data_IF_397749746087
#
_entry.id   IF_397749746087
#
_cell.length_a   1.000
_cell.length_b   1.000
_cell.length_c   1.000
_cell.angle_alpha   90.00
_cell.angle_beta   90.00
_cell.angle_gamma   90.00
#
_symmetry.space_group_name_H-M   'P 1'
#
loop_
_entity.id
_entity.type
_entity.pdbx_description
1 polymer ?
#
# COMPACT_ATOMS: atom_id res chain seq x y z
N UNK A 1 4.81 -8.78 -5.69
CA UNK A 1 3.65 -9.08 -4.40
C UNK A 1 2.60 -8.41 -4.81
N UNK A 2 1.30 -8.75 -4.42
CA UNK A 2 0.11 -8.09 -5.17
C UNK A 2 -0.77 -7.25 -3.80
N UNK A 3 -1.38 -6.43 -4.37
CA UNK A 3 -1.82 -5.78 -3.20
C UNK A 3 -3.80 -6.33 -3.68
N UNK A 4 -4.51 -6.59 -3.29
CA UNK A 4 -5.88 -6.66 -3.15
C UNK A 4 -6.89 -5.56 -1.98
N UNK A 5 -7.98 -5.05 -2.28
CA UNK A 5 -9.23 -4.80 -1.37
C UNK A 5 -10.67 -5.55 -2.49
N UNK A 6 -11.61 -5.69 -1.64
CA UNK A 6 -12.58 -5.80 -1.62
C UNK A 6 -13.58 -4.71 -1.42
N UNK A 7 -13.96 -3.89 -2.19
CA UNK A 7 -14.37 -2.91 -1.83
C UNK A 7 -16.45 -2.78 -1.72
N UNK A 8 -16.96 -3.06 -1.11
CA UNK A 8 -18.89 -3.72 -0.84
C UNK A 8 -19.43 -2.31 -0.05
N UNK A 9 -20.41 -2.78 -0.36
CA UNK A 9 -21.90 -1.96 0.04
C UNK A 9 -23.26 -3.06 0.53
N UNK A 10 -23.82 -2.81 1.26
CA UNK A 10 -25.06 -3.51 1.58
C UNK A 10 -26.18 -2.72 0.97
N UNK A 11 -26.33 -2.91 -0.42
CA UNK A 11 -27.38 -2.64 -1.46
C UNK A 11 -27.03 -3.48 -2.69
N UNK A 12 -28.43 -2.91 -3.43
CA UNK A 12 -28.32 -3.40 -4.88
C UNK A 12 -27.59 -2.31 -5.60
N UNK A 13 -26.65 -3.19 -6.40
CA UNK A 13 -25.48 -2.50 -7.30
C UNK A 13 -26.14 -2.86 -8.69
N UNK A 14 -26.21 -1.72 -10.17
CA UNK A 14 -26.06 -1.50 -11.24
C UNK A 14 -24.87 -2.23 -11.51
N UNK A 15 -24.96 -3.57 -12.06
CA UNK A 15 -23.52 -4.20 -12.22
C UNK A 15 -23.31 -4.17 -14.05
N UNK A 16 -24.10 -3.81 -14.35
CA UNK A 16 -23.75 -3.19 -16.08
C UNK A 16 -23.91 -1.55 -16.09
N UNK A 17 -23.72 -0.67 -15.12
CA UNK A 17 -22.77 0.35 -15.11
C UNK A 17 -22.15 0.53 -14.09
N UNK A 18 -21.85 -0.47 -13.26
CA UNK A 18 -20.34 -0.68 -12.44
C UNK A 18 -19.38 -1.07 -12.70
N UNK A 19 -19.77 -2.03 -14.47
CA UNK A 19 -19.06 -2.64 -14.86
C UNK A 19 -18.48 -1.40 -16.15
N UNK A 20 -19.02 -0.56 -16.45
CA UNK A 20 -18.84 0.92 -17.36
C UNK A 20 -18.10 1.70 -16.36
N UNK A 21 -18.18 1.82 -15.04
CA UNK A 21 -17.43 2.59 -14.19
C UNK A 21 -15.98 2.01 -14.24
N UNK A 22 -15.96 0.73 -13.68
CA UNK A 22 -14.76 0.19 -14.12
C UNK A 22 -13.83 0.44 -15.17
N UNK A 23 -14.73 -0.21 -16.62
CA UNK A 23 -13.86 0.66 -17.40
C UNK A 23 -13.29 1.97 -17.98
N UNK A 24 -14.46 2.73 -17.31
CA UNK A 24 -13.98 4.26 -17.40
C UNK A 24 -12.72 4.48 -16.40
N UNK A 25 -12.58 4.03 -15.05
CA UNK A 25 -11.42 3.73 -14.23
C UNK A 25 -10.23 3.56 -14.62
N UNK A 26 -10.21 2.11 -15.43
CA UNK A 26 -8.99 2.07 -16.32
C UNK A 26 -8.14 2.65 -17.26
N UNK A 27 -9.30 3.43 -17.76
CA UNK A 27 -8.95 4.51 -19.26
C UNK A 27 -8.66 5.50 -18.33
N UNK A 28 -8.97 6.15 -17.24
CA UNK A 28 -8.50 7.65 -16.34
C UNK A 28 -7.15 7.02 -15.56
N UNK A 29 -7.46 5.68 -14.74
CA UNK A 29 -5.76 5.39 -14.05
C UNK A 29 -4.66 4.50 -15.06
N UNK A 30 -3.68 5.40 -15.19
CA UNK A 30 -2.74 5.25 -16.19
C UNK A 30 -1.71 3.28 -15.22
N UNK A 31 -2.00 3.26 -13.82
CA UNK A 31 -1.41 2.40 -13.37
C UNK A 31 -2.09 1.42 -13.81
N UNK A 32 -3.50 0.73 -14.23
CA UNK A 32 -4.20 0.02 -14.40
C UNK A 32 -4.06 -0.73 -16.01
N UNK A 33 -3.11 -0.10 -16.82
CA UNK A 33 -2.35 -0.43 -18.16
C UNK A 33 -1.40 -0.43 -18.28
N UNK A 34 -0.45 -0.16 -17.14
CA UNK A 34 1.49 -0.48 -17.26
C UNK A 34 1.50 -2.05 -17.55
N UNK A 35 2.60 -2.03 -18.45
CA UNK A 35 3.01 -3.49 -18.72
C UNK A 35 4.49 -3.50 -18.60
N UNK A 36 5.26 -4.45 -17.99
CA UNK A 36 6.51 -4.82 -17.91
C UNK A 36 6.60 -5.67 -19.05
N UNK A 37 8.12 -5.07 -19.91
CA UNK A 37 8.50 -5.88 -20.82
C UNK A 37 9.43 -7.05 -20.48
N UNK A 38 10.08 -7.97 -21.30
CA UNK A 38 10.99 -8.88 -21.15
C UNK A 38 12.30 -8.13 -20.72
N UNK A 39 12.81 -8.99 -19.74
CA UNK A 39 14.01 -8.06 -19.57
C UNK A 39 14.90 -8.01 -21.06
N UNK A 40 15.95 -7.46 -21.16
CA UNK A 40 16.37 -7.33 -21.96
C UNK A 40 18.00 -8.10 -21.77
N UNK A 41 19.01 -7.94 -22.96
CA UNK A 41 20.09 -8.84 -23.48
C UNK A 41 21.21 -8.20 -22.08
N UNK A 42 20.84 -7.46 -20.98
CA UNK A 42 21.31 -6.64 -20.01
C UNK A 42 21.11 -6.96 -18.96
N UNK A 43 19.62 -7.77 -18.63
CA UNK A 43 18.94 -7.51 -17.11
C UNK A 43 17.59 -6.92 -17.25
N UNK A 44 17.31 -5.70 -18.35
CA UNK A 44 16.76 -4.42 -17.97
C UNK A 44 15.52 -4.64 -18.60
N UNK A 45 14.23 -4.30 -17.38
CA UNK A 45 12.92 -4.35 -17.61
C UNK A 45 12.33 -2.84 -17.76
N UNK A 46 11.50 -2.99 -19.45
CA UNK A 46 11.17 -1.44 -19.57
C UNK A 46 9.23 -1.60 -19.15
N UNK A 47 9.20 -0.45 -18.91
CA UNK A 47 7.63 -0.19 -18.35
C UNK A 47 6.90 0.66 -19.43
N UNK A 48 5.85 0.28 -20.14
CA UNK A 48 5.33 1.26 -21.26
C UNK A 48 3.21 1.45 -20.49
N UNK A 49 3.47 2.17 -20.85
CA UNK A 49 1.22 2.73 -21.05
C UNK A 49 0.91 2.26 -21.84
N UNK A 50 0.16 1.13 -21.89
CA UNK A 50 -1.51 0.66 -22.75
C UNK A 50 -2.27 1.76 -23.19
N UNK A 51 -2.22 2.13 -24.70
CA UNK A 51 -3.14 3.28 -24.76
C UNK A 51 -4.13 2.84 -24.60
N UNK A 52 -5.10 1.54 -24.86
CA UNK A 52 -6.48 0.94 -24.40
C UNK A 52 -5.93 -0.08 -23.83
N UNK A 53 -7.19 -0.53 -23.19
CA UNK A 53 -7.25 -2.18 -22.80
C UNK A 53 -8.45 -2.66 -22.66
N UNK A 54 -9.11 -3.20 -23.38
CA UNK A 54 -10.42 -3.14 -23.14
C UNK A 54 -10.64 -4.92 -22.90
N UNK A 55 -10.94 -4.69 -21.23
CA UNK A 55 -10.94 -6.25 -20.94
C UNK A 55 -12.37 -6.36 -20.51
N UNK A 56 -12.85 -7.69 -20.43
CA UNK A 56 -14.04 -7.85 -19.97
C UNK A 56 -13.91 -8.25 -18.03
N UNK A 57 -15.19 -7.93 -17.59
CA UNK A 57 -14.93 -7.59 -15.98
C UNK A 57 -16.24 -9.16 -15.69
N UNK A 58 -15.64 -9.96 -14.92
CA UNK A 58 -16.10 -10.91 -14.50
C UNK A 58 -16.95 -10.50 -13.47
N UNK A 59 -18.92 -10.82 -13.39
CA UNK A 59 -19.22 -11.43 -12.08
C UNK A 59 -19.32 -12.22 -11.30
N UNK A 60 -19.08 -12.45 -10.35
CA UNK A 60 -19.18 -13.75 -9.37
C UNK A 60 -20.66 -13.63 -8.29
N UNK A 61 -20.75 -14.55 -8.62
CA UNK A 61 -21.69 -14.95 -7.59
C UNK A 61 -21.88 -15.40 -6.63
N UNK A 62 -21.48 -14.78 -5.28
CA UNK A 62 -20.94 -15.49 -3.98
C UNK A 62 -22.05 -15.35 -3.17
N UNK A 63 -22.98 -14.86 -3.56
CA UNK A 63 -24.46 -14.78 -2.35
C UNK A 63 -25.00 -15.87 -1.86
N UNK A 64 -24.35 -17.39 -2.14
CA UNK A 64 -25.14 -18.44 -1.91
C UNK A 64 -23.92 -19.13 -0.74
N UNK A 65 -22.84 -18.37 -0.70
CA UNK A 65 -21.73 -19.07 0.77
C UNK A 65 -22.34 -18.46 1.63
N UNK A 66 -22.05 -19.63 2.66
CA UNK A 66 -22.44 -19.95 4.07
C UNK A 66 -22.33 -17.74 5.09
N UNK A 67 -21.60 -17.94 4.65
CA UNK A 67 -21.27 -16.32 5.42
C UNK A 67 -20.24 -15.05 4.54
N UNK A 68 -20.26 -14.13 4.86
CA UNK A 68 -19.41 -13.32 4.22
C UNK A 68 -17.56 -13.65 4.69
N UNK A 69 -17.73 -14.01 6.00
CA UNK A 69 -16.33 -14.80 6.20
C UNK A 69 -15.31 -15.88 5.54
N UNK A 70 -16.81 -16.47 4.69
CA UNK A 70 -16.58 -18.12 3.97
C UNK A 70 -15.79 -17.18 2.15
N UNK A 71 -16.86 -16.33 2.05
CA UNK A 71 -16.35 -15.54 0.67
C UNK A 71 -15.27 -14.96 0.92
N UNK A 72 -15.19 -14.12 2.05
CA UNK A 72 -13.34 -13.71 2.46
C UNK A 72 -12.05 -14.48 2.47
N UNK A 73 -11.97 -15.79 3.00
CA UNK A 73 -11.31 -16.77 2.84
C UNK A 73 -11.16 -16.99 1.18
N UNK A 74 -12.12 -17.11 0.68
CA UNK A 74 -12.09 -17.44 -1.41
C UNK A 74 -11.18 -16.36 -1.72
N UNK A 75 -11.74 -15.37 -1.36
CA UNK A 75 -10.90 -14.14 -2.23
C UNK A 75 -9.70 -13.61 -1.60
N UNK A 76 -9.01 -14.21 -0.52
CA UNK A 76 -7.77 -14.07 0.17
C UNK A 76 -7.18 -15.18 -0.67
N UNK A 77 -7.62 -16.10 -0.87
CA UNK A 77 -7.30 -17.21 -1.81
C UNK A 77 -6.38 -16.60 -3.42
N UNK A 78 -7.75 -15.72 -3.60
CA UNK A 78 -7.34 -15.09 -5.34
C UNK A 78 -5.81 -13.98 -4.77
N UNK A 79 -5.84 -13.17 -3.68
CA UNK A 79 -5.17 -12.38 -3.20
C UNK A 79 -3.50 -12.78 -3.24
N UNK A 80 -3.51 -14.24 -3.30
CA UNK A 80 -2.18 -14.68 -3.19
C UNK A 80 -1.85 -15.34 -4.43
N UNK A 81 -3.07 -14.73 -5.88
CA UNK A 81 -2.54 -14.92 -7.24
C UNK A 81 -1.46 -14.11 -7.74
N UNK A 82 -0.49 -14.31 -8.56
CA UNK A 82 0.80 -13.22 -8.73
C UNK A 82 0.69 -12.95 -10.01
N UNK A 83 1.04 -11.72 -10.68
CA UNK A 83 1.03 -11.56 -11.89
C UNK A 83 2.18 -11.86 -12.52
N UNK A 84 2.46 -12.72 -13.18
CA UNK A 84 3.44 -14.04 -13.22
C UNK A 84 3.23 -13.93 -14.83
N UNK A 85 4.31 -13.01 -16.04
CA UNK A 85 4.53 -12.82 -17.13
C UNK A 85 5.22 -11.22 -17.53
N UNK A 86 4.87 -11.38 -19.23
CA UNK A 86 5.86 -10.27 -20.19
C UNK A 86 4.66 -10.10 -20.72
N UNK A 87 4.46 -8.44 -20.65
CA UNK A 87 3.55 -7.58 -21.31
C UNK A 87 2.04 -8.04 -20.83
N UNK A 88 2.12 -8.30 -19.63
CA UNK A 88 0.51 -9.12 -19.32
C UNK A 88 -0.06 -7.70 -18.53
N UNK A 89 -1.63 -7.88 -18.18
CA UNK A 89 -2.05 -7.06 -17.39
C UNK A 89 -2.11 -7.16 -15.65
N UNK A 90 -1.34 -6.46 -15.00
CA UNK A 90 -1.07 -6.38 -13.88
C UNK A 90 -2.12 -6.00 -12.77
N UNK A 91 -3.13 -5.93 -12.95
CA UNK A 91 -4.31 -5.43 -12.56
C UNK A 91 -5.51 -6.32 -13.06
N UNK A 92 -6.21 -6.53 -12.14
CA UNK A 92 -7.88 -7.17 -12.20
C UNK A 92 -8.91 -6.92 -11.49
N UNK A 93 -9.89 -6.40 -12.25
CA UNK A 93 -11.10 -6.28 -11.71
C UNK A 93 -12.00 -7.45 -11.38
N UNK A 94 -12.89 -7.62 -10.25
CA UNK A 94 -13.73 -8.69 -10.44
C UNK A 94 -15.17 -8.17 -9.97
N UNK A 95 -16.23 -8.17 -10.15
CA UNK A 95 -17.61 -7.76 -9.82
C UNK A 95 -18.21 -9.12 -8.64
N UNK A 96 -18.45 -8.64 -7.83
CA UNK A 96 -18.67 -9.57 -6.86
C UNK A 96 -20.40 -9.34 -5.81
N UNK A 97 -20.77 -10.34 -6.30
CA UNK A 97 -22.43 -10.61 -5.53
C UNK A 97 -21.74 -11.08 -3.99
N UNK A 98 -22.17 -10.69 -2.95
CA UNK A 98 -21.74 -11.29 -1.86
C UNK A 98 -22.91 -11.59 -0.68
N UNK A 99 -22.75 -12.71 0.04
CA UNK A 99 -23.98 -12.94 1.00
C UNK A 99 -24.32 -11.87 2.22
N UNK A 100 -25.57 -11.86 2.74
CA UNK A 100 -26.14 -10.80 3.54
C UNK A 100 -26.40 -9.52 2.33
N UNK A 101 -26.53 -9.74 1.23
CA UNK A 101 -27.07 -8.39 0.50
C UNK A 101 -26.01 -7.99 0.33
N UNK A 102 -24.48 -8.27 0.38
CA UNK A 102 -23.74 -7.13 -0.23
C UNK A 102 -23.07 -7.48 -1.40
N UNK A 103 -23.34 -6.02 -1.86
CA UNK A 103 -22.60 -6.17 -3.26
C UNK A 103 -21.46 -5.21 -3.27
N UNK A 104 -20.46 -5.35 -4.51
CA UNK A 104 -19.47 -4.22 -5.39
C UNK A 104 -18.26 -5.19 -6.02
N UNK A 105 -17.51 -5.09 -5.78
CA UNK A 105 -15.81 -5.49 -6.50
C UNK A 105 -15.11 -6.11 -5.37
N UNK A 106 -14.09 -7.24 -6.45
CA UNK A 106 -12.76 -7.22 -5.80
C UNK A 106 -11.27 -6.91 -6.85
N UNK A 107 -10.86 -5.76 -6.05
CA UNK A 107 -9.43 -5.28 -7.31
C UNK A 107 -8.01 -6.01 -6.68
N UNK A 108 -7.28 -6.77 -7.42
CA UNK A 108 -6.41 -7.12 -7.54
C UNK A 108 -5.26 -6.37 -7.97
N UNK A 109 -3.95 -6.16 -7.87
CA UNK A 109 -3.19 -5.87 -8.73
C UNK A 109 -1.70 -5.63 -8.02
N UNK A 110 -0.75 -5.61 -9.18
CA UNK A 110 0.64 -5.81 -8.91
C UNK A 110 0.99 -4.41 -7.63
N UNK A 111 1.81 -4.49 -6.72
CA UNK A 111 1.92 -3.49 -5.62
C UNK A 111 2.96 -2.57 -6.30
N UNK A 112 4.04 -2.78 -7.03
CA UNK A 112 4.77 -2.17 -8.18
C UNK A 112 3.70 -0.51 -8.83
N UNK A 113 2.27 -1.08 -9.11
CA UNK A 113 1.88 0.03 -9.96
C UNK A 113 1.26 1.02 -8.97
N UNK A 114 0.73 0.41 -7.65
CA UNK A 114 -0.15 1.19 -6.67
C UNK A 114 0.00 1.25 -5.24
N UNK A 115 0.03 1.90 -4.54
CA UNK A 115 0.18 1.60 -2.77
C UNK A 115 -1.44 2.01 -2.04
N UNK A 116 -1.47 1.68 -1.10
CA UNK A 116 -2.79 2.20 -0.45
C UNK A 116 -3.37 3.35 -0.63
N UNK A 117 -2.90 4.05 -1.16
CA UNK A 117 -3.29 6.00 -0.89
C UNK A 117 -3.72 5.97 -2.08
N UNK A 118 -3.02 5.66 -3.50
CA UNK A 118 -3.62 5.12 -4.71
C UNK A 118 -4.45 4.02 -5.00
N UNK A 119 -5.12 3.26 -4.30
CA UNK A 119 -5.89 2.22 -3.90
C UNK A 119 -7.51 3.21 -3.50
N UNK A 120 -7.04 4.26 -2.26
CA UNK A 120 -8.36 4.71 -1.65
C UNK A 120 -8.82 5.79 -2.86
N UNK A 121 -7.73 6.28 -3.49
CA UNK A 121 -7.97 7.52 -4.54
C UNK A 121 -8.90 6.65 -5.77
N UNK A 122 -7.89 5.89 -5.71
CA UNK A 122 -8.83 4.95 -7.37
C UNK A 122 -10.60 4.19 -6.79
N UNK A 123 -10.54 3.71 -5.21
CA UNK A 123 -11.81 3.48 -5.36
C UNK A 123 -12.86 4.55 -4.70
N UNK A 124 -12.33 5.54 -4.72
CA UNK A 124 -13.00 6.74 -4.84
C UNK A 124 -13.33 7.46 -5.81
N UNK A 125 -12.88 7.55 -6.83
CA UNK A 125 -13.21 7.94 -7.82
C UNK A 125 -14.06 6.92 -8.81
N UNK A 126 -13.81 5.91 -8.57
CA UNK A 126 -14.65 4.68 -8.98
C UNK A 126 -16.08 5.06 -8.27
N UNK A 127 -16.30 5.25 -7.32
CA UNK A 127 -17.54 5.36 -6.53
C UNK A 127 -17.92 6.78 -6.95
N UNK A 128 -17.32 7.95 -7.38
CA UNK A 128 -17.98 8.94 -7.72
C UNK A 128 -18.05 9.01 -9.01
N UNK A 129 -17.87 8.07 -10.05
CA UNK A 129 -18.13 7.73 -10.98
C UNK A 129 -19.74 7.09 -10.99
N UNK A 130 -19.99 5.86 -10.47
CA UNK A 130 -20.94 5.35 -10.15
C UNK A 130 -21.89 6.31 -9.90
N UNK A 131 -21.71 7.69 -8.79
CA UNK A 131 -22.93 8.21 -8.08
C UNK A 131 -23.44 8.97 -9.56
N UNK A 132 -22.39 9.10 -10.33
CA UNK A 132 -22.46 10.64 -11.32
C UNK A 132 -23.55 10.08 -11.90
N UNK A 133 -23.43 8.35 -12.97
CA UNK A 133 -24.09 8.58 -13.50
C UNK A 133 -25.51 8.03 -13.33
N UNK A 134 -25.35 7.19 -11.89
CA UNK A 134 -26.62 6.63 -11.68
C UNK A 134 -27.75 8.13 -10.71
N UNK A 135 -26.81 9.03 -9.97
CA UNK A 135 -27.75 9.59 -9.57
C UNK A 135 -27.35 11.44 -10.02
N UNK A 136 -26.46 11.36 -11.01
CA UNK A 136 -26.24 13.02 -11.67
C UNK A 136 -25.44 14.17 -10.10
N UNK A 137 -24.68 13.44 -9.63
CA UNK A 137 -23.59 13.70 -8.29
C UNK A 137 -22.71 14.33 -9.41
N UNK A 138 -21.82 15.46 -9.02
CA UNK A 138 -20.84 15.74 -9.54
C UNK A 138 -19.54 15.02 -10.19
N UNK A 139 -19.64 15.11 -10.99
CA UNK A 139 -18.33 14.28 -11.77
C UNK A 139 -17.00 14.08 -11.48
N UNK A 140 -16.39 13.09 -11.13
CA UNK A 140 -14.52 13.12 -10.39
C UNK A 140 -14.12 13.75 -11.65
N UNK A 141 -13.35 14.34 -10.68
CA UNK A 141 -11.76 15.48 -11.58
C UNK A 141 -10.93 14.35 -12.21
N UNK A 142 -10.53 14.96 -13.49
CA UNK A 142 -9.76 14.03 -14.19
C UNK A 142 -8.35 14.13 -13.50
N UNK A 143 -7.88 12.71 -13.26
CA UNK A 143 -6.69 12.03 -13.16
C UNK A 143 -5.45 12.75 -14.20
N UNK A 144 -4.38 13.12 -12.68
CA UNK A 144 -3.05 13.68 -13.55
C UNK A 144 -2.51 12.35 -14.36
N UNK A 145 -2.07 12.61 -15.92
CA UNK A 145 -1.13 11.04 -16.02
C UNK A 145 0.48 11.12 -15.06
N UNK A 146 0.64 10.04 -15.39
CA UNK A 146 1.68 9.25 -14.51
C UNK A 146 3.13 10.25 -15.58
N UNK A 147 2.80 10.10 -17.01
CA UNK A 147 4.04 10.60 -17.44
C UNK A 147 4.79 11.95 -16.77
N UNK A 148 3.70 12.84 -16.99
CA UNK A 148 3.61 14.01 -16.29
C UNK A 148 4.38 13.99 -14.80
N UNK A 149 4.17 13.56 -13.93
CA UNK A 149 4.61 13.48 -12.80
C UNK A 149 5.89 12.84 -12.15
N UNK A 150 6.03 11.97 -13.20
CA UNK A 150 7.54 10.94 -13.64
C UNK A 150 8.39 12.31 -14.25
N UNK A 151 7.93 13.08 -15.33
CA UNK A 151 8.88 14.32 -15.57
C UNK A 151 9.20 15.39 -14.69
N UNK A 152 8.04 15.67 -13.82
CA UNK A 152 8.66 16.44 -12.93
C UNK A 152 9.46 15.97 -11.94
N UNK A 153 9.50 14.97 -11.40
CA UNK A 153 10.13 14.18 -10.25
C UNK A 153 11.71 14.28 -10.66
N UNK A 154 12.31 13.60 -12.06
CA UNK A 154 13.04 12.94 -12.58
C UNK A 154 13.29 14.84 -13.16
N UNK A 155 13.03 15.79 -13.34
CA UNK A 155 13.20 17.05 -13.46
C UNK A 155 14.26 17.41 -11.73
N UNK A 156 13.39 17.27 -10.51
CA UNK A 156 13.89 17.75 -9.17
C UNK A 156 15.03 17.04 -8.89
N UNK A 157 15.01 15.61 -9.10
CA UNK A 157 16.24 14.57 -8.73
C UNK A 157 17.15 15.03 -9.75
N UNK A 158 16.96 15.35 -11.30
CA UNK A 158 18.36 15.74 -11.82
C UNK A 158 19.09 16.90 -11.21
N UNK A 159 18.59 17.77 -10.23
CA UNK A 159 18.70 19.11 -9.71
C UNK A 159 20.51 18.23 -8.90
N UNK A 160 21.29 18.41 -9.37
CA UNK A 160 22.75 17.88 -8.76
C UNK A 160 23.21 18.69 -7.44
N UNK A 161 23.13 20.20 -7.76
CA UNK A 161 23.21 20.88 -6.77
C UNK A 161 22.94 20.96 -5.66
N UNK A 162 21.32 20.52 -5.70
CA UNK A 162 20.43 19.99 -4.94
C UNK A 162 20.78 18.95 -4.08
N UNK A 163 20.88 17.69 -4.66
CA UNK A 163 21.46 15.98 -4.94
C UNK A 163 23.11 16.61 -3.97
N UNK A 164 23.99 16.91 -4.19
CA UNK A 164 24.93 17.13 -3.43
C UNK A 164 25.00 17.44 -2.42
N UNK A 165 24.01 18.95 -2.13
CA UNK A 165 23.88 19.28 -0.52
C UNK A 165 22.87 18.25 0.14
N UNK A 166 22.14 17.73 -0.46
CA UNK A 166 21.10 16.36 0.53
C UNK A 166 21.69 15.18 0.60
N UNK A 167 22.36 15.08 -0.30
CA UNK A 167 23.62 13.66 0.06
C UNK A 167 24.88 14.13 1.30
N UNK A 168 25.20 15.22 1.08
CA UNK A 168 26.08 15.80 1.93
C UNK A 168 25.85 15.95 3.70
N UNK A 169 24.61 16.79 3.80
CA UNK A 169 23.81 16.47 4.92
C UNK A 169 23.20 15.22 5.37
N UNK A 170 23.25 13.95 4.54
CA UNK A 170 22.83 12.35 5.07
C UNK A 170 23.90 11.93 5.22
N UNK A 171 24.78 12.33 4.46
CA UNK A 171 26.51 11.39 4.72
C UNK A 171 27.36 12.01 6.29
N UNK A 172 26.79 13.74 6.42
CA UNK A 172 27.31 14.24 8.12
C UNK A 172 26.23 13.49 8.72
N UNK A 173 24.79 13.27 8.91
CA UNK A 173 24.27 12.88 9.69
C UNK A 173 24.73 11.50 10.20
N UNK A 174 24.80 10.68 8.80
CA UNK A 174 25.18 9.07 9.29
C UNK A 174 26.77 9.47 9.98
N UNK A 175 27.53 10.00 9.44
CA UNK A 175 28.71 10.08 9.96
C UNK A 175 28.78 9.93 11.08
N UNK A 176 27.81 10.70 11.88
CA UNK A 176 27.45 11.63 13.31
C UNK A 176 27.07 10.32 14.02
N UNK A 177 25.71 9.34 13.77
CA UNK A 177 25.48 8.24 14.51
C UNK A 177 26.66 7.04 14.55
N UNK A 178 27.50 6.73 13.72
CA UNK A 178 28.26 5.85 13.40
C UNK A 178 27.45 4.75 13.01
N UNK A 179 27.76 3.45 13.83
CA UNK A 179 27.44 2.24 13.32
C UNK A 179 25.67 1.95 13.88
N UNK A 180 25.18 1.74 13.02
CA UNK A 180 23.63 1.51 13.25
C UNK A 180 23.14 0.60 14.38
N UNK A 181 22.54 1.65 15.31
CA UNK A 181 21.83 0.07 16.32
C UNK A 181 20.83 0.04 16.08
N UNK A 182 20.58 -1.33 16.24
CA UNK A 182 19.29 -1.97 16.22
C UNK A 182 18.32 -2.29 16.87
N UNK A 183 16.89 -1.97 17.13
CA UNK A 183 16.11 -2.38 18.27
C UNK A 183 15.16 -3.39 17.69
N UNK A 184 14.91 -4.24 18.42
CA UNK A 184 13.78 -5.06 18.40
C UNK A 184 12.21 -4.74 18.94
N UNK A 185 11.17 -4.67 18.37
CA UNK A 185 10.12 -4.55 19.01
C UNK A 185 9.97 -5.34 20.58
N UNK A 186 10.42 -6.61 20.94
CA UNK A 186 10.50 -7.50 21.57
C UNK A 186 11.95 -7.53 22.67
N UNK A 187 12.78 -6.57 21.96
CA UNK A 187 14.41 -6.57 22.79
C UNK A 187 15.33 -7.19 21.79
N UNK A 188 16.33 -7.20 22.35
CA UNK A 188 17.15 -7.59 21.37
C UNK A 188 17.61 -8.85 21.11
N UNK A 189 16.70 -10.03 21.26
CA UNK A 189 16.79 -11.38 21.63
C UNK A 189 16.88 -11.77 19.87
N UNK A 190 15.90 -11.76 19.19
CA UNK A 190 15.35 -12.20 18.03
C UNK A 190 16.65 -11.93 17.28
N UNK A 191 17.02 -10.81 17.06
CA UNK A 191 17.98 -10.88 15.98
C UNK A 191 19.68 -11.02 16.60
N UNK A 192 19.63 -10.95 17.88
CA UNK A 192 20.95 -11.83 18.40
C UNK A 192 21.12 -13.17 18.06
N UNK A 193 19.58 -14.03 18.31
CA UNK A 193 19.89 -14.89 18.04
C UNK A 193 19.55 -15.41 16.66
N UNK A 194 19.50 -14.51 15.74
CA UNK A 194 19.56 -14.44 14.53
C UNK A 194 21.25 -14.85 13.86
N UNK A 195 22.21 -13.40 14.19
CA UNK A 195 23.51 -13.37 14.00
C UNK A 195 23.77 -14.00 14.31
N UNK A 196 23.53 -15.26 15.75
CA UNK A 196 24.48 -16.14 16.08
C UNK A 196 24.21 -17.60 15.16
N UNK A 197 22.98 -17.15 14.80
CA UNK A 197 22.87 -18.86 14.13
C UNK A 197 23.28 -18.83 12.69
N UNK A 198 23.71 -17.24 12.34
CA UNK A 198 24.21 -16.64 11.00
C UNK A 198 25.55 -16.63 10.92
N UNK A 199 26.16 -16.28 11.98
CA UNK A 199 27.46 -16.60 12.14
C UNK A 199 28.07 -14.56 11.87
N UNK A 200 27.04 -14.17 11.65
CA UNK A 200 27.14 -12.85 11.23
C UNK A 200 26.68 -11.67 12.42
N UNK A 201 27.34 -10.82 13.04
CA UNK A 201 27.21 -10.15 14.00
C UNK A 201 26.73 -9.00 12.78
N UNK A 202 26.84 -8.70 11.65
CA UNK A 202 26.09 -7.55 11.47
C UNK A 202 25.06 -7.58 10.44
N UNK A 203 24.46 -8.71 10.57
CA UNK A 203 23.21 -9.32 9.83
C UNK A 203 21.92 -8.56 9.94
N UNK A 204 21.08 -7.84 9.12
CA UNK A 204 20.04 -6.78 9.01
C UNK A 204 18.90 -7.61 8.91
N UNK A 205 17.79 -6.95 10.18
CA UNK A 205 16.86 -8.26 9.86
C UNK A 205 16.14 -8.03 8.37
N UNK A 206 16.62 -7.30 7.66
CA UNK A 206 15.83 -7.30 5.95
C UNK A 206 16.74 -8.18 5.36
N UNK A 207 17.76 -8.92 6.14
CA UNK A 207 18.35 -9.93 5.38
C UNK A 207 18.42 -11.51 5.60
N UNK A 208 17.32 -11.52 6.38
CA UNK A 208 16.65 -12.88 7.10
C UNK A 208 16.26 -13.24 6.49
N UNK A 209 16.48 -14.34 5.69
CA UNK A 209 15.28 -15.47 4.41
C UNK A 209 14.31 -15.55 5.53
N UNK A 210 12.72 -15.27 4.76
CA UNK A 210 11.80 -15.52 5.09
C UNK A 210 11.41 -16.47 4.32
N UNK A 211 11.35 -17.81 4.67
CA UNK A 211 10.99 -19.04 4.30
C UNK A 211 9.21 -18.90 3.59
N UNK A 212 8.36 -18.15 4.77
CA UNK A 212 7.11 -17.53 4.54
C UNK A 212 6.80 -16.36 5.51
N UNK A 213 5.98 -15.66 4.15
CA UNK A 213 5.55 -14.96 4.38
C UNK A 213 4.22 -14.99 5.50
N UNK A 214 4.25 -14.53 6.90
CA UNK A 214 3.10 -14.51 7.76
C UNK A 214 2.75 -13.21 8.35
N UNK A 215 1.92 -13.01 8.21
CA UNK A 215 1.22 -11.71 8.90
C UNK A 215 0.17 -11.76 9.36
N UNK A 216 0.90 -11.71 10.99
CA UNK A 216 -0.41 -11.42 11.99
C UNK A 216 -1.01 -10.15 12.45
N UNK A 217 -2.62 -9.89 11.74
CA UNK A 217 -2.97 -8.73 11.87
C UNK A 217 -3.85 -8.32 13.09
N UNK A 218 -3.55 -7.55 14.01
CA UNK A 218 -4.78 -7.47 15.47
C UNK A 218 -4.79 -5.93 15.18
N UNK A 219 -6.32 -5.79 15.59
CA UNK A 219 -6.80 -4.71 15.56
C UNK A 219 -7.39 -4.28 16.99
N UNK A 220 -6.99 -3.04 17.37
CA UNK A 220 -7.08 -2.41 19.02
C UNK A 220 -7.85 -1.52 18.59
N UNK A 221 -8.53 -0.75 19.13
CA UNK A 221 -9.30 0.33 18.86
C UNK A 221 -9.59 0.89 20.34
N UNK A 222 -9.24 2.45 20.48
CA UNK A 222 -9.16 2.98 21.41
C UNK A 222 -10.48 3.14 21.89
N UNK A 223 -11.01 3.63 23.06
CA UNK A 223 -11.87 4.28 23.51
C UNK A 223 -12.03 5.65 23.39
N UNK A 224 -13.19 6.03 22.47
CA UNK A 224 -13.49 7.47 22.41
C UNK A 224 -13.44 8.57 23.14
N UNK A 225 -13.18 8.11 24.36
CA UNK A 225 -12.73 9.01 25.51
C UNK A 225 -10.97 9.10 25.66
N UNK A 226 -10.39 8.32 25.27
CA UNK A 226 -8.59 8.55 24.79
C UNK A 226 -8.30 9.01 24.11
N UNK A 227 -9.61 8.58 22.98
CA UNK A 227 -9.01 9.36 21.29
C UNK A 227 -9.05 10.53 21.55
N UNK A 228 -10.04 11.20 22.29
CA UNK A 228 -10.50 12.93 22.47
C UNK A 228 -9.37 13.73 23.25
N UNK A 229 -8.72 12.93 23.91
CA UNK A 229 -7.97 13.20 25.17
C UNK A 229 -7.04 13.63 24.27
N UNK A 230 -6.31 12.70 23.47
CA UNK A 230 -5.50 12.33 22.71
C UNK A 230 -5.63 13.76 21.50
N UNK A 231 -6.53 13.65 20.86
CA UNK A 231 -6.60 14.97 20.30
C UNK A 231 -6.90 16.10 20.77
N UNK A 232 -7.18 16.53 21.81
CA UNK A 232 -7.18 17.29 22.95
C UNK A 232 -6.15 17.87 22.97
N UNK A 233 -5.22 17.14 23.26
CA UNK A 233 -3.69 17.09 24.01
C UNK A 233 -2.76 18.02 22.36
N UNK A 234 -2.96 16.84 21.50
CA UNK A 234 -2.52 17.46 20.40
C UNK A 234 -2.54 18.87 19.91
N UNK A 235 -4.05 19.17 19.86
CA UNK A 235 -4.30 20.98 19.62
C UNK A 235 -3.93 21.54 20.68
N UNK A 236 -3.97 21.43 22.08
CA UNK A 236 -3.80 22.50 23.09
C UNK A 236 -2.00 22.67 23.03
N UNK A 237 -1.31 21.81 22.22
CA UNK A 237 0.24 21.97 22.35
C UNK A 237 0.76 22.23 20.90
N UNK A 238 -0.29 22.24 20.08
CA UNK A 238 -0.10 22.58 18.58
C UNK A 238 0.79 20.98 18.26
N UNK A 239 1.00 19.99 18.29
CA UNK A 239 1.67 18.88 18.28
C UNK A 239 0.67 17.69 17.16
N UNK A 240 1.69 16.96 16.02
CA UNK A 240 0.70 15.98 15.17
C UNK A 240 0.58 15.25 16.07
N UNK A 241 -0.21 14.28 15.88
CA UNK A 241 -0.59 13.06 16.29
C UNK A 241 0.42 11.93 16.14
N UNK A 242 1.09 12.01 14.85
CA UNK A 242 1.76 11.39 13.92
C UNK A 242 3.00 11.15 15.07
N UNK A 243 3.85 13.09 15.17
CA UNK A 243 5.02 12.58 16.31
C UNK A 243 4.51 12.15 17.58
N UNK A 244 3.02 12.23 18.19
CA UNK A 244 2.86 11.78 19.36
C UNK A 244 2.90 10.45 19.23
N UNK A 245 2.32 9.77 18.48
CA UNK A 245 2.76 8.40 18.44
C UNK A 245 4.27 7.80 18.34
N UNK A 246 4.96 8.72 17.50
CA UNK A 246 6.22 8.15 17.21
C UNK A 246 6.87 8.31 18.27
N UNK A 247 6.72 9.33 19.28
CA UNK A 247 7.42 9.61 20.63
C UNK A 247 7.41 8.33 21.51
N UNK A 248 5.82 8.08 21.78
CA UNK A 248 5.76 6.88 22.16
C UNK A 248 6.46 5.37 21.90
N UNK A 249 6.30 5.14 20.73
CA UNK A 249 7.14 3.96 19.91
C UNK A 249 8.72 4.30 20.89
N UNK A 250 9.09 5.49 20.28
CA UNK A 250 10.56 5.36 20.58
C UNK A 250 10.56 5.03 22.15
N UNK A 251 9.69 6.04 22.89
CA UNK A 251 9.77 5.36 23.63
C UNK A 251 9.63 3.91 24.30
N UNK A 252 9.18 3.38 24.07
CA UNK A 252 8.78 1.55 24.03
C UNK A 252 10.05 1.20 23.62
N UNK A 253 10.46 1.11 22.70
CA UNK A 253 11.63 0.59 22.02
C UNK A 253 12.73 0.95 22.96
N UNK A 254 13.14 1.86 23.45
CA UNK A 254 14.10 2.72 24.15
C UNK A 254 14.05 1.75 25.60
N UNK A 255 12.99 1.26 25.98
CA UNK A 255 12.46 0.70 27.10
C UNK A 255 13.00 -0.65 27.01
N UNK A 256 12.59 -1.32 26.16
CA UNK A 256 12.95 -2.57 25.77
C UNK A 256 14.08 -2.94 25.38
N UNK A 257 15.10 -1.86 24.83
CA UNK A 257 16.16 -2.38 24.41
C UNK A 257 17.01 -1.51 25.33
N UNK A 258 16.98 -2.11 26.50
CA UNK A 258 17.93 -1.77 27.48
C UNK A 258 18.61 -0.29 27.77
N UNK A 259 17.99 0.61 27.08
CA UNK A 259 17.57 2.32 27.52
C UNK A 259 18.43 2.76 26.18
N UNK A 260 18.33 2.39 25.50
CA UNK A 260 19.07 2.45 23.84
C UNK A 260 18.53 4.22 23.60
N UNK A 261 19.16 5.02 23.66
CA UNK A 261 18.80 6.52 23.70
C UNK A 261 18.46 6.67 22.15
N UNK A 262 19.27 6.10 21.02
CA UNK A 262 18.70 6.61 19.54
C UNK A 262 17.71 5.32 19.33
N UNK A 263 17.03 5.41 18.33
CA UNK A 263 16.14 4.51 17.75
C UNK A 263 15.61 5.28 16.59
N UNK A 264 16.00 4.23 15.63
CA UNK A 264 15.69 4.72 14.21
C UNK A 264 14.25 3.66 13.79
N UNK A 265 13.40 4.83 13.29
CA UNK A 265 11.93 4.28 13.26
C UNK A 265 11.87 4.73 11.51
N UNK A 266 11.46 3.25 10.99
CA UNK A 266 10.76 3.99 9.37
C UNK A 266 9.39 4.11 9.69
N UNK A 267 9.02 5.69 9.01
CA UNK A 267 8.08 5.83 8.98
C UNK A 267 7.42 6.12 6.67
N UNK A 268 6.13 6.31 7.30
CA UNK A 268 5.39 6.63 5.82
C UNK A 268 5.17 7.62 5.84
N UNK A 269 5.65 8.88 4.64
CA UNK A 269 5.59 10.45 4.64
C UNK A 269 4.32 10.67 3.44
#
# INVERSE_FOLDING_TARGET
>A
SGVSVVASVQAELDFGLLKKCIQMEMERSDCTRVRFTKPDKDGNVKQYIEKQDPRDIELKDLSGMESLAKADELMQQWAYETFDGDNIPMCEFTMLKLPEGYNGFFLHMDHRLIDSCGLVVMIGDLFQLYTHYKYGTACPQELVDFETVLKKDLAKSGNEKRFVKDKKFWDDQLDELGEPLYSDIQGPSVLEEARKRHGDPKLRASDIEMNELFVAVKDYHLEPYATQNLMDFCMNHQLSMTNLLLLGIRTYLSKVNNGQEDITIQNFI
#
